data_IF_272712984741
#
_entry.id   IF_272712984741
#
_cell.length_a   1.000
_cell.length_b   1.000
_cell.length_c   1.000
_cell.angle_alpha   90.00
_cell.angle_beta   90.00
_cell.angle_gamma   90.00
#
_symmetry.space_group_name_H-M   'P 1'
#
loop_
_entity.id
_entity.type
_entity.pdbx_description
1 polymer ?
#
# COMPACT_ATOMS: atom_id res chain seq x y z
N UNK A 1 1.92 3.64 10.61
CA UNK A 1 0.52 3.67 11.71
C UNK A 1 -0.22 5.19 11.20
N UNK A 2 -1.47 4.84 11.03
CA UNK A 2 -2.00 6.11 11.74
C UNK A 2 -2.11 6.98 12.56
N UNK A 3 -1.67 7.65 12.99
CA UNK A 3 -2.23 8.14 14.34
C UNK A 3 -2.98 8.70 14.42
N UNK A 4 -4.02 9.61 14.06
CA UNK A 4 -5.29 9.72 14.20
C UNK A 4 -6.31 8.87 14.24
N UNK A 5 -6.23 7.74 13.39
CA UNK A 5 -7.19 7.01 13.72
C UNK A 5 -5.83 5.64 12.92
N UNK A 6 -5.50 4.50 14.02
CA UNK A 6 -4.87 3.42 13.36
C UNK A 6 -5.82 2.40 12.81
N UNK A 7 -7.60 2.54 12.21
CA UNK A 7 -7.95 1.64 11.38
C UNK A 7 -7.51 2.31 10.29
N UNK A 8 -7.44 3.40 9.81
CA UNK A 8 -7.03 3.64 8.81
C UNK A 8 -5.40 4.01 8.34
N UNK A 9 -4.62 2.97 8.58
CA UNK A 9 -4.13 2.39 8.43
C UNK A 9 -3.69 1.67 7.33
N UNK A 10 -2.42 2.02 6.18
CA UNK A 10 -2.80 1.42 5.19
C UNK A 10 -0.99 -0.03 5.13
N UNK A 11 -1.29 -0.63 4.55
CA UNK A 11 -0.11 -2.00 4.49
C UNK A 11 0.31 -1.21 2.71
N UNK A 12 2.11 -1.41 2.94
CA UNK A 12 2.39 -1.26 1.64
C UNK A 12 3.40 -2.40 1.31
N UNK A 13 3.06 -2.98 0.43
CA UNK A 13 3.70 -3.69 -0.35
C UNK A 13 4.85 -3.48 -1.68
N UNK A 14 5.60 -4.18 -1.78
CA UNK A 14 6.48 -3.67 -3.18
C UNK A 14 6.79 -5.05 -3.85
N UNK A 15 6.10 -4.85 -4.77
CA UNK A 15 6.89 -6.06 -6.31
C UNK A 15 8.09 -5.58 -6.65
N UNK A 16 9.28 -6.18 -6.10
CA UNK A 16 10.41 -6.27 -7.42
C UNK A 16 10.25 -6.05 -8.97
N UNK A 17 9.51 -6.48 -9.08
CA UNK A 17 9.25 -6.63 -10.63
C UNK A 17 8.07 -6.11 -11.12
N UNK A 18 7.40 -5.35 -10.24
CA UNK A 18 5.97 -4.91 -10.65
C UNK A 18 6.01 -3.78 -9.93
N UNK A 19 6.46 -3.06 -9.16
CA UNK A 19 5.83 -2.18 -8.55
C UNK A 19 5.45 -1.51 -6.93
N UNK A 20 4.82 -0.44 -6.75
CA UNK A 20 4.24 -0.23 -5.33
C UNK A 20 2.61 -0.69 -5.21
N UNK A 21 2.34 -1.62 -4.11
CA UNK A 21 0.69 -2.26 -3.65
C UNK A 21 0.39 -1.54 -1.92
N UNK A 22 -0.42 -1.01 -2.24
CA UNK A 22 -0.89 -0.14 -1.09
C UNK A 22 -2.63 -0.67 -1.04
N UNK A 23 -2.79 -1.51 0.39
CA UNK A 23 -3.92 -2.32 1.12
C UNK A 23 -4.37 -1.68 2.24
N UNK A 24 -5.56 -1.69 2.33
CA UNK A 24 -6.01 -1.68 3.55
C UNK A 24 -5.86 -2.59 4.60
N UNK A 25 -6.13 -2.64 6.02
CA UNK A 25 -5.70 -3.82 7.03
C UNK A 25 -6.44 -4.95 6.75
N UNK A 26 -7.66 -5.00 5.66
CA UNK A 26 -8.72 -6.09 5.66
C UNK A 26 -7.73 -7.22 4.36
N UNK A 27 -6.46 -6.37 3.70
CA UNK A 27 -5.92 -6.94 2.80
C UNK A 27 -6.72 -6.80 1.64
N UNK A 28 -7.57 -5.72 1.65
CA UNK A 28 -8.50 -5.05 -0.01
C UNK A 28 -7.42 -3.86 -0.89
N UNK A 29 -6.82 -3.95 -1.90
CA UNK A 29 -6.13 -3.12 -2.59
C UNK A 29 -6.50 -1.77 -2.90
N UNK A 30 -5.78 -0.93 -2.57
CA UNK A 30 -6.47 0.41 -2.33
C UNK A 30 -5.70 1.34 -3.72
N UNK A 31 -4.93 0.90 -3.80
CA UNK A 31 -3.55 1.61 -4.93
C UNK A 31 -2.74 0.61 -5.57
N UNK A 32 -2.73 0.62 -7.19
CA UNK A 32 -1.35 -0.18 -7.32
C UNK A 32 -0.81 1.22 -8.19
N UNK A 33 0.58 0.83 -8.08
CA UNK A 33 1.31 2.16 -8.45
C UNK A 33 2.49 1.40 -9.75
N UNK A 34 2.14 0.55 -10.78
CA UNK A 34 3.45 -0.36 -11.65
C UNK A 34 4.64 0.39 -11.74
N UNK A 35 5.29 1.39 -11.29
CA UNK A 35 6.49 2.20 -11.34
C UNK A 35 7.47 2.38 -10.13
N UNK A 36 8.21 1.50 -9.78
CA UNK A 36 9.41 2.47 -8.92
C UNK A 36 10.41 2.89 -9.12
N UNK A 37 9.80 3.52 -10.25
CA UNK A 37 10.96 4.49 -10.87
C UNK A 37 10.05 5.80 -11.58
N UNK A 38 9.97 7.01 -11.52
CA UNK A 38 10.73 7.91 -12.58
C UNK A 38 12.16 8.26 -12.21
#
# INVERSE_FOLDING_TARGET
VNPKDPARSAIIGTDKKGGLYVYDLAGKALQYLPNGRM
#
